data_IF_411984470324
#
_entry.id   IF_411984470324
#
_cell.length_a   1.000
_cell.length_b   1.000
_cell.length_c   1.000
_cell.angle_alpha   90.00
_cell.angle_beta   90.00
_cell.angle_gamma   90.00
#
_symmetry.space_group_name_H-M   'P 1'
#
loop_
_entity.id
_entity.type
_entity.pdbx_description
1 polymer ?
#
# COMPACT_ATOMS: atom_id res chain seq x y z
N UNK A 1 19.04 24.96 27.09
CA UNK A 1 18.87 23.40 26.45
C UNK A 1 18.71 23.16 25.07
N UNK A 2 19.57 22.54 24.33
CA UNK A 2 19.24 22.94 23.21
C UNK A 2 18.66 21.45 23.25
N UNK A 3 17.28 21.79 21.50
CA UNK A 3 16.07 20.60 21.46
C UNK A 3 17.34 19.77 20.54
N UNK A 4 16.93 18.66 21.04
CA UNK A 4 18.01 17.47 20.29
C UNK A 4 17.17 17.72 18.54
N UNK A 5 18.00 18.09 17.57
CA UNK A 5 17.07 17.77 16.36
C UNK A 5 17.07 16.08 16.42
N UNK A 6 16.11 16.20 16.19
CA UNK A 6 15.65 14.43 16.29
C UNK A 6 15.68 14.31 14.53
N UNK A 7 16.67 13.02 14.68
CA UNK A 7 16.66 12.36 13.09
C UNK A 7 15.83 12.21 12.05
N UNK A 8 15.76 12.50 11.17
CA UNK A 8 14.51 12.61 10.32
C UNK A 8 13.85 10.97 10.46
N UNK A 9 12.63 10.92 10.15
CA UNK A 9 12.05 9.80 10.11
C UNK A 9 12.56 8.86 8.92
N UNK A 10 12.51 7.50 9.40
CA UNK A 10 12.79 6.81 8.10
C UNK A 10 11.67 5.81 7.34
N UNK A 11 10.81 6.05 8.11
CA UNK A 11 9.57 5.93 7.08
C UNK A 11 8.08 6.97 7.54
N UNK A 12 7.91 7.65 5.75
CA UNK A 12 6.45 8.46 6.23
C UNK A 12 5.10 7.35 6.37
N UNK A 13 4.61 7.12 6.84
CA UNK A 13 3.32 6.64 6.61
C UNK A 13 1.85 7.05 6.18
N UNK A 14 1.47 7.25 4.60
CA UNK A 14 0.46 8.05 4.31
C UNK A 14 -0.96 6.99 4.04
N UNK A 15 -1.82 7.48 5.24
CA UNK A 15 -3.27 7.02 5.07
C UNK A 15 -4.48 7.60 4.63
N UNK A 16 -4.89 7.70 3.06
CA UNK A 16 -5.97 8.21 2.93
C UNK A 16 -7.21 7.81 3.93
N UNK A 17 -8.01 8.70 3.79
CA UNK A 17 -9.69 8.26 4.88
C UNK A 17 -10.45 8.94 4.29
N UNK A 18 -11.84 8.39 4.14
CA UNK A 18 -13.01 8.70 3.33
C UNK A 18 -13.99 8.23 4.01
N UNK A 19 -15.04 8.51 5.09
CA UNK A 19 -16.27 7.99 5.66
C UNK A 19 -15.96 7.11 6.01
N UNK A 20 -14.79 6.49 7.09
CA UNK A 20 -14.12 5.55 7.48
C UNK A 20 -14.14 5.15 8.73
N UNK A 21 -15.10 5.76 9.60
CA UNK A 21 -15.45 5.87 11.11
C UNK A 21 -15.41 4.00 11.41
N UNK A 22 -15.92 3.46 10.84
CA UNK A 22 -16.01 2.04 11.48
C UNK A 22 -14.49 1.82 11.78
N UNK A 23 -13.95 2.15 10.54
CA UNK A 23 -12.31 1.26 10.87
C UNK A 23 -11.13 1.89 11.06
N UNK A 24 -11.02 3.27 11.06
CA UNK A 24 -10.57 4.18 10.97
C UNK A 24 -9.36 4.08 12.56
N UNK A 25 -10.68 4.31 13.34
CA UNK A 25 -10.12 4.16 14.94
C UNK A 25 -8.66 3.23 14.99
N UNK A 26 -8.76 1.53 14.35
CA UNK A 26 -8.77 0.25 14.69
C UNK A 26 -7.35 0.78 13.60
N UNK A 27 -7.07 1.45 12.30
CA UNK A 27 -6.23 1.33 11.43
C UNK A 27 -5.36 2.71 12.57
N UNK A 28 -5.77 3.12 13.30
CA UNK A 28 -4.60 4.29 14.05
C UNK A 28 -3.70 3.87 14.97
N UNK A 29 -4.76 3.35 16.36
CA UNK A 29 -4.07 2.37 16.76
C UNK A 29 -2.77 1.30 16.31
N UNK A 30 -3.46 0.85 15.49
CA UNK A 30 -2.58 -0.15 14.74
C UNK A 30 -0.88 -0.14 14.27
N UNK A 31 -1.01 1.55 14.02
CA UNK A 31 0.36 2.15 13.28
C UNK A 31 0.94 3.21 14.51
N UNK A 32 0.05 3.57 15.78
CA UNK A 32 1.03 3.97 16.82
C UNK A 32 1.00 3.00 17.41
N UNK A 33 0.82 1.62 17.33
CA UNK A 33 1.84 0.42 18.34
C UNK A 33 2.84 -0.08 17.67
N UNK A 34 3.39 0.69 16.52
CA UNK A 34 4.38 0.02 16.12
C UNK A 34 5.54 -0.33 16.82
N UNK A 35 6.52 -1.19 16.40
CA UNK A 35 7.72 -1.26 16.99
C UNK A 35 8.90 -0.93 16.35
N UNK A 36 8.76 0.25 16.64
CA UNK A 36 9.86 1.80 16.28
C UNK A 36 10.16 2.32 17.27
N UNK A 37 11.47 3.09 16.83
CA UNK A 37 12.00 4.25 17.94
C UNK A 37 11.33 5.69 18.35
N UNK A 38 11.41 6.10 18.92
CA UNK A 38 10.91 7.59 18.82
C UNK A 38 11.40 8.43 17.54
N UNK A 39 10.38 8.90 16.60
CA UNK A 39 10.92 9.43 15.51
C UNK A 39 11.09 8.81 14.33
N UNK A 40 11.42 7.25 14.45
CA UNK A 40 11.73 6.74 13.27
C UNK A 40 10.92 6.66 12.51
N UNK A 41 9.68 7.05 13.09
CA UNK A 41 8.07 6.91 12.11
C UNK A 41 7.14 8.30 12.31
N UNK A 42 7.14 8.78 10.71
CA UNK A 42 5.82 9.82 11.15
C UNK A 42 4.36 9.42 10.21
N UNK A 43 3.43 9.57 11.61
CA UNK A 43 2.48 8.81 10.47
C UNK A 43 1.24 10.60 10.01
N UNK A 44 0.74 10.44 8.99
CA UNK A 44 0.40 11.22 7.86
C UNK A 44 -1.13 10.48 7.39
N UNK A 45 -2.47 10.92 8.06
CA UNK A 45 -3.24 10.23 7.67
C UNK A 45 -4.24 11.90 6.57
N UNK A 46 -4.88 11.68 5.95
CA UNK A 46 -5.05 12.75 4.88
C UNK A 46 -6.72 12.49 4.59
N UNK A 47 -7.52 13.40 5.37
CA UNK A 47 -9.29 13.15 5.09
C UNK A 47 -9.01 13.89 3.64
N UNK A 48 -9.92 12.90 2.60
CA UNK A 48 -10.62 13.24 1.48
C UNK A 48 -12.20 14.20 1.85
N UNK A 49 -12.42 14.68 2.91
CA UNK A 49 -13.64 15.04 2.59
C UNK A 49 -14.81 14.40 3.22
N UNK A 50 -14.23 13.65 4.54
CA UNK A 50 -15.29 12.51 5.43
C UNK A 50 -16.47 13.52 5.65
N UNK A 51 -18.16 13.18 5.60
CA UNK A 51 -18.95 13.29 5.93
C UNK A 51 -19.83 12.51 7.15
N UNK A 52 -18.88 11.59 7.56
CA UNK A 52 -19.18 11.10 9.17
C UNK A 52 -18.03 11.27 9.72
N UNK A 53 -18.41 10.60 11.12
CA UNK A 53 -17.19 10.88 12.16
C UNK A 53 -15.35 11.08 12.29
N UNK A 54 -15.42 10.53 11.12
CA UNK A 54 -14.11 10.15 11.11
C UNK A 54 -12.77 11.40 11.37
N UNK A 55 -13.20 12.61 10.44
CA UNK A 55 -12.41 13.65 11.22
C UNK A 55 -12.04 14.02 12.33
N UNK A 56 -13.55 14.07 13.29
CA UNK A 56 -13.41 13.68 14.82
C UNK A 56 -12.26 12.87 15.24
N UNK A 57 -12.64 11.49 14.41
CA UNK A 57 -11.93 10.48 15.13
C UNK A 57 -10.39 10.57 15.46
N UNK A 58 -10.40 10.96 14.04
CA UNK A 58 -8.65 11.16 13.49
C UNK A 58 -8.17 12.62 14.43
N UNK A 59 -8.79 13.72 14.67
CA UNK A 59 -8.37 14.45 15.58
C UNK A 59 -8.36 14.43 17.45
N UNK A 60 -9.07 12.91 17.83
CA UNK A 60 -8.59 12.62 18.81
C UNK A 60 -7.50 12.34 19.39
N UNK A 61 -6.39 11.84 18.47
CA UNK A 61 -5.24 10.94 18.09
C UNK A 61 -4.46 12.30 18.53
N UNK A 62 -3.13 11.80 19.37
CA UNK A 62 -1.77 12.27 19.33
C UNK A 62 -0.95 11.61 18.70
N UNK A 63 0.03 12.40 17.78
CA UNK A 63 1.08 11.69 17.16
C UNK A 63 0.66 11.13 15.93
N UNK A 64 -0.35 11.63 15.29
CA UNK A 64 -0.17 11.76 14.14
C UNK A 64 -0.42 13.02 13.02
N UNK A 65 -0.16 13.54 12.51
CA UNK A 65 -0.22 14.42 10.99
C UNK A 65 -1.87 14.18 10.70
N UNK A 66 -3.24 15.15 10.38
CA UNK A 66 -3.91 14.97 9.86
C UNK A 66 -4.34 16.11 9.07
N UNK A 67 -4.47 15.85 7.77
CA UNK A 67 -4.29 17.13 6.13
C UNK A 67 -5.99 17.16 5.86
N UNK A 68 -6.21 17.55 5.07
CA UNK A 68 -7.47 17.79 4.77
C UNK A 68 -6.81 17.87 3.24
N UNK A 69 -7.74 16.71 2.09
CA UNK A 69 -7.77 17.33 0.47
C UNK A 69 -9.14 17.27 -0.20
N UNK A 70 -9.25 18.35 -0.29
CA UNK A 70 -10.26 18.57 -1.07
C UNK A 70 -10.75 17.78 -2.79
N UNK A 71 -9.75 17.69 -3.48
CA UNK A 71 -9.69 16.89 -4.42
C UNK A 71 -10.38 15.91 -4.38
N UNK A 72 -11.43 15.03 -4.71
CA UNK A 72 -11.90 13.70 -4.66
C UNK A 72 -11.16 12.67 -5.02
N UNK A 73 -10.78 11.72 -4.53
CA UNK A 73 -9.77 10.63 -4.85
C UNK A 73 -9.16 10.35 -3.81
N UNK A 74 -8.30 8.95 -4.30
CA UNK A 74 -7.62 8.52 -2.17
C UNK A 74 -6.23 8.75 -2.97
N UNK A 75 -5.93 8.69 -3.99
CA UNK A 75 -4.31 8.88 -4.85
C UNK A 75 -4.19 10.95 -5.12
N UNK A 76 -5.57 11.87 -5.14
CA UNK A 76 -5.42 13.01 -4.80
C UNK A 76 -4.74 13.01 -3.03
N UNK A 77 -5.48 12.50 -1.97
CA UNK A 77 -4.97 12.50 -0.53
C UNK A 77 -3.70 11.89 -0.42
N UNK A 78 -3.59 10.93 -0.96
CA UNK A 78 -2.25 9.91 -0.99
C UNK A 78 -1.10 11.17 -1.13
N UNK A 79 -1.18 12.14 -2.70
CA UNK A 79 -0.16 12.73 -3.20
C UNK A 79 -0.20 13.95 -2.30
N UNK A 80 -1.09 14.54 -1.27
CA UNK A 80 -1.39 15.48 -0.46
C UNK A 80 -0.05 14.81 0.81
N UNK A 81 -0.25 13.62 0.96
CA UNK A 81 0.77 13.35 2.26
C UNK A 81 2.09 13.19 1.71
N UNK A 82 2.18 12.61 0.25
CA UNK A 82 3.69 12.76 -0.22
C UNK A 82 4.05 13.80 -0.12
N UNK A 83 3.94 14.88 -0.15
CA UNK A 83 4.29 16.48 -0.35
C UNK A 83 4.62 17.10 0.70
N UNK A 84 4.28 16.48 1.68
CA UNK A 84 4.67 16.64 3.47
C UNK A 84 5.32 15.32 3.84
N UNK A 85 6.02 14.45 3.61
CA UNK A 85 6.37 13.29 3.98
C UNK A 85 7.81 13.51 3.74
N UNK A 86 8.79 13.15 4.84
CA UNK A 86 9.83 13.98 5.01
C UNK A 86 11.01 12.42 5.14
N UNK A 87 10.46 11.43 5.13
CA UNK A 87 11.09 10.12 5.01
C UNK A 87 12.13 9.59 3.56
N UNK A 88 13.25 9.24 2.95
CA UNK A 88 13.38 8.27 1.99
C UNK A 88 12.41 7.51 1.75
N UNK A 89 11.33 6.80 2.41
CA UNK A 89 10.61 5.78 2.79
C UNK A 89 9.02 6.35 2.65
N UNK A 90 8.49 5.94 1.48
CA UNK A 90 7.00 6.52 1.60
C UNK A 90 6.67 5.07 1.61
N UNK A 91 5.54 4.98 2.96
CA UNK A 91 4.37 3.69 3.01
C UNK A 91 3.26 4.28 3.52
N UNK A 92 2.48 3.29 2.27
CA UNK A 92 1.25 3.17 2.25
C UNK A 92 0.36 2.27 2.56
N UNK A 93 -0.69 2.90 3.49
CA UNK A 93 -1.91 1.69 3.72
C UNK A 93 -3.32 2.47 3.59
N UNK A 94 -4.25 1.38 3.62
CA UNK A 94 -5.48 2.01 3.86
C UNK A 94 -6.40 2.07 5.12
N UNK A 95 -7.34 3.36 5.31
CA UNK A 95 -7.81 3.36 6.65
C UNK A 95 -9.18 2.42 6.90
N UNK A 96 -9.14 1.37 6.51
CA UNK A 96 -9.35 -0.23 7.02
C UNK A 96 -8.80 -0.87 6.83
N UNK A 97 -7.35 -0.87 7.16
CA UNK A 97 -6.89 -1.87 6.90
C UNK A 97 -5.92 -2.16 8.95
N UNK A 98 -5.43 -2.71 9.09
CA UNK A 98 -4.80 -3.07 10.44
C UNK A 98 -3.46 -3.85 9.88
N UNK A 99 -1.84 -3.06 10.78
CA UNK A 99 -0.83 -3.25 10.33
C UNK A 99 -0.60 -4.31 11.64
N UNK A 100 0.75 -5.08 10.99
CA UNK A 100 1.48 -5.73 12.23
C UNK A 100 2.30 -5.17 13.06
N UNK A 101 2.46 -5.17 14.29
CA UNK A 101 4.18 -4.53 14.94
C UNK A 101 4.79 -4.62 14.60
N UNK A 102 5.27 -5.31 13.86
CA UNK A 102 6.82 -5.24 12.87
C UNK A 102 6.84 -4.56 11.84
N UNK A 103 5.36 -4.29 11.42
CA UNK A 103 5.33 -3.79 9.84
C UNK A 103 6.23 -2.64 9.40
N UNK A 104 6.33 -1.62 9.70
CA UNK A 104 7.86 -0.70 9.40
C UNK A 104 8.70 -1.48 9.40
N UNK A 105 9.56 -1.97 10.59
CA UNK A 105 10.96 -2.68 10.85
C UNK A 105 10.84 -3.68 9.13
N UNK A 106 9.66 -4.91 8.72
CA UNK A 106 9.86 -5.24 8.02
C UNK A 106 9.76 -4.27 6.15
N UNK A 107 9.23 -3.01 6.72
CA UNK A 107 9.68 -2.21 4.98
C UNK A 107 11.15 -1.75 4.82
N UNK A 108 11.55 -1.51 6.46
CA UNK A 108 12.92 -1.03 6.46
C UNK A 108 13.77 -1.96 5.94
N UNK A 109 13.90 -3.13 6.60
CA UNK A 109 14.38 -4.30 5.30
C UNK A 109 14.54 -4.64 4.51
N UNK A 110 12.87 -4.74 4.15
CA UNK A 110 13.12 -5.35 2.82
C UNK A 110 13.56 -4.13 1.55
N UNK A 111 13.66 -2.58 2.32
CA UNK A 111 14.11 -1.14 1.24
C UNK A 111 15.70 -0.89 1.51
N UNK A 112 15.86 -2.10 2.12
CA UNK A 112 17.89 -1.65 2.61
C UNK A 112 18.69 -2.13 1.14
N UNK A 113 18.31 -2.93 0.23
CA UNK A 113 19.15 -2.81 -1.34
C UNK A 113 18.48 -1.29 -2.16
N UNK A 114 19.47 -0.41 -2.33
CA UNK A 114 19.09 0.58 -3.17
C UNK A 114 18.43 0.12 -3.82
N UNK A 115 18.75 -0.88 -4.72
CA UNK A 115 18.11 -1.29 -6.49
C UNK A 115 16.51 -1.59 -5.95
N UNK A 116 15.81 -1.76 -4.80
CA UNK A 116 14.61 -1.50 -4.31
C UNK A 116 13.55 -0.16 -4.43
N UNK A 117 13.25 -0.38 -5.67
CA UNK A 117 12.09 0.86 -6.08
C UNK A 117 10.97 0.80 -4.99
N UNK A 118 10.08 -0.07 -4.98
CA UNK A 118 8.89 -0.44 -4.63
C UNK A 118 8.75 -1.52 -4.31
N UNK A 119 7.84 -1.98 -3.15
CA UNK A 119 7.72 -3.06 -2.30
C UNK A 119 6.64 -3.40 -2.03
N UNK A 120 5.94 -4.41 -2.06
CA UNK A 120 4.35 -4.83 -1.80
C UNK A 120 4.54 -5.92 -0.62
N UNK A 121 3.30 -5.63 0.20
CA UNK A 121 3.05 -6.42 1.22
C UNK A 121 2.56 -7.50 1.02
N UNK A 122 2.19 -8.53 1.99
CA UNK A 122 1.01 -9.19 2.51
C UNK A 122 -0.25 -8.92 3.17
N UNK A 123 -1.14 -9.40 2.58
CA UNK A 123 -2.57 -8.55 2.81
C UNK A 123 -3.30 -9.85 3.44
N UNK A 124 -3.62 -9.82 4.64
CA UNK A 124 -4.84 -10.95 5.18
C UNK A 124 -6.20 -10.44 5.00
N UNK A 125 -6.95 -11.60 5.57
CA UNK A 125 -8.41 -11.22 6.41
C UNK A 125 -8.37 -11.77 7.67
N UNK A 126 -9.31 -11.25 8.75
CA UNK A 126 -9.70 -11.53 9.76
C UNK A 126 -9.81 -13.09 9.86
N UNK A 127 -9.69 -13.22 11.07
CA UNK A 127 -9.87 -14.63 10.99
C UNK A 127 -10.95 -15.54 10.96
N UNK A 128 -12.28 -14.44 11.29
CA UNK A 128 -13.58 -14.82 10.90
C UNK A 128 -13.90 -14.33 9.44
N UNK A 129 -13.30 -13.92 8.33
CA UNK A 129 -13.55 -14.28 7.40
C UNK A 129 -13.78 -15.82 6.77
N UNK A 130 -14.44 -15.93 5.92
CA UNK A 130 -15.40 -16.96 5.09
C UNK A 130 -14.23 -17.65 3.81
N UNK A 131 -13.55 -19.08 4.15
CA UNK A 131 -13.14 -19.80 4.00
C UNK A 131 -12.68 -19.18 2.07
N UNK A 132 -14.06 -18.85 1.65
CA UNK A 132 -13.69 -18.44 -0.15
C UNK A 132 -12.86 -17.08 -0.41
N UNK A 133 -13.05 -16.31 0.64
CA UNK A 133 -12.20 -15.13 0.91
C UNK A 133 -10.83 -15.12 1.30
N UNK A 134 -10.71 -16.08 2.10
CA UNK A 134 -9.57 -16.71 2.59
C UNK A 134 -8.32 -16.64 1.43
N UNK A 135 -8.96 -17.58 0.91
CA UNK A 135 -8.45 -18.61 -0.35
C UNK A 135 -7.86 -17.83 -1.80
N UNK A 136 -9.05 -16.43 -1.61
CA UNK A 136 -8.76 -15.50 -2.97
C UNK A 136 -7.68 -14.91 -2.17
N UNK A 137 -7.53 -14.19 -0.77
CA UNK A 137 -6.46 -13.50 -0.52
C UNK A 137 -5.56 -14.68 -0.72
N UNK A 138 -5.11 -15.35 0.06
CA UNK A 138 -3.47 -16.32 -0.74
C UNK A 138 -3.43 -16.65 -2.24
N UNK A 139 -4.44 -16.08 -3.11
CA UNK A 139 -4.29 -16.51 -4.77
C UNK A 139 -3.59 -15.09 -4.79
N UNK A 140 -4.19 -14.31 -4.38
CA UNK A 140 -4.08 -12.54 -4.56
C UNK A 140 -2.61 -12.07 -4.20
N UNK A 141 -2.14 -12.74 -2.76
CA UNK A 141 -0.71 -12.56 -2.42
C UNK A 141 0.39 -13.67 -3.57
N UNK A 142 -0.09 -14.81 -3.83
CA UNK A 142 0.83 -15.38 -4.72
C UNK A 142 0.69 -14.62 -5.92
N UNK A 143 0.01 -14.41 -6.31
CA UNK A 143 -0.06 -13.36 -8.11
C UNK A 143 0.53 -11.84 -7.65
N UNK A 144 0.79 -11.25 -6.58
CA UNK A 144 1.80 -10.31 -6.33
C UNK A 144 3.26 -10.44 -6.36
N UNK A 145 2.65 -11.87 -5.68
CA UNK A 145 4.45 -12.42 -5.49
C UNK A 145 5.57 -12.70 -6.80
N UNK A 146 4.55 -13.66 -7.60
CA UNK A 146 5.27 -13.55 -9.08
C UNK A 146 5.13 -12.56 -10.16
N UNK A 147 4.23 -10.96 -10.04
CA UNK A 147 4.15 -10.31 -10.72
C UNK A 147 5.09 -9.23 -10.19
N UNK A 148 5.93 -9.25 -9.14
CA UNK A 148 6.88 -8.49 -8.11
C UNK A 148 8.16 -9.03 -8.29
N UNK A 149 8.57 -10.43 -8.87
CA UNK A 149 9.45 -11.25 -8.90
C UNK A 149 9.80 -11.76 -10.51
N UNK A 150 8.84 -12.00 -11.11
CA UNK A 150 9.14 -12.28 -12.59
C UNK A 150 8.87 -11.89 -13.65
N UNK A 151 7.66 -10.89 -13.59
CA UNK A 151 7.32 -10.12 -14.59
C UNK A 151 7.83 -8.83 -14.93
N UNK A 152 7.72 -9.03 -16.27
CA UNK A 152 8.85 -7.63 -16.99
C UNK A 152 7.60 -6.15 -16.58
N UNK A 153 7.95 -5.26 -16.67
CA UNK A 153 7.29 -3.67 -16.41
C UNK A 153 5.97 -4.06 -16.94
N UNK A 154 5.71 -4.07 -18.17
CA UNK A 154 4.67 -4.11 -18.77
C UNK A 154 3.15 -4.97 -18.07
N UNK A 155 4.00 -5.82 -17.35
CA UNK A 155 2.85 -6.32 -16.97
C UNK A 155 2.73 -6.39 -15.00
N UNK A 156 3.53 -5.36 -14.86
CA UNK A 156 3.46 -5.24 -13.09
C UNK A 156 1.93 -4.31 -12.72
N UNK A 157 1.83 -4.87 -11.61
CA UNK A 157 0.60 -4.04 -11.02
C UNK A 157 1.18 -3.52 -9.40
N UNK A 158 0.20 -2.85 -8.93
CA UNK A 158 0.10 -2.96 -7.99
C UNK A 158 -0.85 -2.49 -6.43
N UNK A 159 -0.74 -2.84 -5.37
CA UNK A 159 -2.08 -2.20 -4.43
C UNK A 159 -1.43 -1.27 -2.81
N UNK A 160 -1.76 -0.26 -3.15
CA UNK A 160 -1.37 0.85 -2.05
C UNK A 160 -1.81 0.50 -0.77
N UNK A 161 -2.63 -0.87 -0.76
CA UNK A 161 -3.02 -0.73 0.87
C UNK A 161 -2.22 -1.58 1.28
N UNK A 162 -0.96 -2.07 0.86
CA UNK A 162 0.36 -2.57 1.51
C UNK A 162 1.46 -2.04 0.85
N UNK A 163 1.81 -0.80 0.34
CA UNK A 163 3.06 -0.87 -0.22
C UNK A 163 3.80 0.16 0.28
N UNK A 164 5.13 0.33 0.10
CA UNK A 164 6.24 1.06 0.38
C UNK A 164 6.80 1.73 -0.96
N UNK A 165 7.60 2.75 -1.62
CA UNK A 165 8.18 3.31 -2.45
C UNK A 165 9.50 4.46 -1.75
N UNK A 166 10.42 3.92 -2.56
CA UNK A 166 11.26 5.34 -2.07
C UNK A 166 10.96 6.96 -2.90
N UNK A 167 11.26 7.54 -1.72
CA UNK A 167 11.03 8.94 -1.96
C UNK A 167 11.06 9.73 -3.15
N UNK A 168 12.22 9.61 -3.46
CA UNK A 168 12.94 9.95 -4.61
C UNK A 168 12.57 9.09 -5.85
N UNK A 169 11.67 8.08 -5.71
CA UNK A 169 10.93 8.08 -7.05
C UNK A 169 10.03 8.81 -7.76
N UNK A 170 8.97 9.49 -6.80
CA UNK A 170 7.72 10.73 -6.85
C UNK A 170 8.85 11.76 -7.41
N UNK A 171 9.95 12.07 -6.87
CA UNK A 171 10.64 13.55 -7.93
C UNK A 171 10.85 13.46 -8.69
N UNK A 172 11.54 11.85 -8.83
CA UNK A 172 12.27 11.62 -10.43
C UNK A 172 11.05 10.92 -11.85
N UNK A 173 9.86 10.72 -11.35
CA UNK A 173 9.34 9.91 -12.54
C UNK A 173 7.52 10.74 -11.68
N UNK A 174 7.55 11.43 -11.10
CA UNK A 174 6.49 12.15 -10.22
C UNK A 174 5.12 11.46 -9.70
N UNK A 175 4.14 12.08 -9.16
CA UNK A 175 3.26 11.45 -7.94
C UNK A 175 2.17 10.59 -9.14
N UNK A 176 1.29 9.92 -8.00
CA UNK A 176 0.40 9.21 -8.28
C UNK A 176 -0.34 9.92 -9.54
N UNK A 177 -0.87 9.43 -10.56
CA UNK A 177 -2.29 10.14 -11.66
C UNK A 177 -2.98 9.94 -10.43
N UNK A 178 -4.36 11.01 -10.55
CA UNK A 178 -4.99 11.07 -9.62
C UNK A 178 -6.36 10.93 -10.95
N UNK A 179 -6.29 9.66 -10.87
CA UNK A 179 -7.51 8.59 -11.56
C UNK A 179 -8.26 7.68 -10.41
N UNK A 180 -9.08 7.76 -10.52
CA UNK A 180 -10.21 6.50 -9.48
C UNK A 180 -9.74 5.88 -9.29
N UNK A 181 -9.09 4.71 -9.89
CA UNK A 181 -8.04 3.41 -9.84
C UNK A 181 -7.10 3.31 -10.78
N UNK A 182 -6.30 1.97 -9.88
CA UNK A 182 -5.34 1.84 -10.93
C UNK A 182 -3.98 2.63 -10.69
N UNK A 183 -3.77 3.67 -10.08
CA UNK A 183 -2.51 5.01 -10.36
C UNK A 183 -1.34 4.16 -9.55
N UNK A 184 -2.02 3.79 -8.60
CA UNK A 184 -0.63 2.61 -8.49
C UNK A 184 -0.18 1.62 -8.96
N UNK A 185 -0.74 0.82 -9.63
CA UNK A 185 -0.24 0.23 -10.63
C UNK A 185 0.65 0.87 -11.94
N UNK A 186 0.18 2.08 -11.97
CA UNK A 186 0.44 3.00 -13.31
C UNK A 186 1.73 3.48 -12.38
N UNK A 187 2.23 3.76 -11.42
CA UNK A 187 3.46 4.29 -10.95
C UNK A 187 3.92 3.13 -10.92
N UNK A 188 4.18 1.59 -10.52
CA UNK A 188 4.68 1.15 -10.50
C UNK A 188 5.63 0.13 -12.11
N UNK A 189 4.74 0.29 -13.09
CA UNK A 189 4.84 0.22 -14.10
C UNK A 189 5.71 1.44 -14.78
N UNK A 190 5.06 2.87 -14.70
CA UNK A 190 6.02 3.67 -15.18
C UNK A 190 7.18 4.12 -14.51
N UNK A 191 7.61 3.74 -13.16
CA UNK A 191 8.67 3.53 -12.30
C UNK A 191 9.49 2.27 -13.60
N UNK A 192 9.22 1.17 -13.66
CA UNK A 192 9.95 -0.08 -14.21
C UNK A 192 10.09 0.42 -15.83
N UNK A 193 9.41 1.33 -16.52
CA UNK A 193 9.54 2.28 -17.94
C UNK A 193 10.86 3.18 -17.48
N UNK A 194 11.07 3.68 -16.72
CA UNK A 194 11.79 5.09 -16.70
C UNK A 194 12.83 4.32 -15.83
N UNK A 195 13.27 3.33 -14.99
CA UNK A 195 13.87 3.59 -13.57
C UNK A 195 14.02 1.44 -13.88
N UNK A 196 14.62 1.28 -15.42
CA UNK A 196 14.21 -0.07 -15.38
C UNK A 196 15.54 -1.17 -14.74
N UNK A 197 16.37 -0.76 -13.46
CA UNK A 197 17.20 -1.16 -12.50
C UNK A 197 16.08 -1.51 -11.43
N UNK A 198 15.70 -0.31 -11.16
CA UNK A 198 14.71 -0.46 -9.91
C UNK A 198 13.80 -1.95 -9.85
N UNK A 199 13.74 -2.56 -8.75
CA UNK A 199 13.19 -3.54 -8.64
C UNK A 199 11.48 -3.53 -7.81
N UNK A 200 10.69 -4.05 -8.34
CA UNK A 200 9.49 -4.23 -7.43
C UNK A 200 9.85 -5.27 -7.00
N UNK A 201 9.50 -5.12 -5.17
CA UNK A 201 9.46 -6.47 -4.57
C UNK A 201 8.23 -7.09 -4.15
N UNK A 202 8.13 -8.36 -3.46
CA UNK A 202 7.19 -8.89 -2.53
C UNK A 202 8.03 -9.45 -1.40
N UNK A 203 7.42 -8.63 0.01
CA UNK A 203 8.06 -9.44 1.28
C UNK A 203 6.75 -9.62 1.97
N UNK A 204 6.90 -11.24 2.17
CA UNK A 204 5.26 -11.70 3.25
C UNK A 204 5.69 -11.10 4.31
N UNK A 205 6.85 -10.79 4.90
CA UNK A 205 7.34 -10.10 6.48
C UNK A 205 6.08 -8.82 6.99
N UNK A 206 6.09 -8.21 5.59
CA UNK A 206 5.06 -6.87 5.39
C UNK A 206 3.89 -6.88 5.34
N UNK A 207 3.09 -7.14 6.67
CA UNK A 207 1.69 -8.18 6.95
C UNK A 207 0.74 -6.58 7.30
N UNK A 208 -0.60 -6.67 6.56
CA UNK A 208 -1.73 -5.77 6.95
C UNK A 208 -2.91 -7.05 7.31
N UNK A 209 -4.19 -6.60 7.81
CA UNK A 209 -5.21 -7.47 8.00
C UNK A 209 -6.28 -6.36 7.56
N UNK A 210 -6.87 -6.94 6.62
CA UNK A 210 -7.83 -6.25 5.83
C UNK A 210 -9.41 -6.08 6.30
N UNK A 211 -9.84 -5.25 6.74
CA UNK A 211 -11.09 -5.43 7.98
C UNK A 211 -12.50 -5.23 7.00
N UNK A 212 -12.17 -4.89 5.75
CA UNK A 212 -13.68 -4.22 4.87
C UNK A 212 -14.54 -5.65 4.87
N UNK A 213 -13.66 -6.48 3.97
CA UNK A 213 -13.97 -7.61 3.20
C UNK A 213 -14.64 -8.49 4.17
N UNK A 214 -15.35 -9.13 4.26
CA UNK A 214 -16.36 -10.07 5.02
C UNK A 214 -16.83 -11.23 3.86
N UNK A 215 -16.54 -11.11 2.85
CA UNK A 215 -16.92 -12.04 1.44
C UNK A 215 -16.18 -12.41 0.46
N UNK A 216 -16.11 -12.87 -0.25
CA UNK A 216 -15.16 -13.49 -1.44
C UNK A 216 -15.95 -12.58 -2.74
N UNK A 217 -17.34 -12.47 -2.74
CA UNK A 217 -18.23 -12.04 -3.86
C UNK A 217 -17.53 -10.55 -3.88
N UNK A 218 -17.61 -9.96 -2.65
CA UNK A 218 -17.36 -8.33 -2.71
C UNK A 218 -15.89 -8.37 -2.99
N UNK A 219 -15.09 -8.63 -2.58
CA UNK A 219 -13.44 -8.54 -3.04
C UNK A 219 -13.41 -9.03 -4.60
N UNK A 220 -14.19 -10.53 -4.84
CA UNK A 220 -13.84 -10.33 -6.59
C UNK A 220 -14.05 -9.30 -7.38
N UNK A 221 -15.23 -8.39 -7.05
CA UNK A 221 -16.30 -7.54 -8.00
C UNK A 221 -14.89 -6.60 -7.34
N UNK A 222 -14.25 -5.79 -6.82
CA UNK A 222 -13.63 -4.98 -6.40
C UNK A 222 -12.02 -5.41 -7.22
N UNK A 223 -11.71 -6.43 -6.98
CA UNK A 223 -10.93 -6.72 -8.26
C UNK A 223 -11.08 -6.75 -9.91
N UNK A 224 -11.91 -7.27 -10.72
CA UNK A 224 -12.70 -7.07 -11.40
C UNK A 224 -12.40 -5.77 -12.18
N UNK A 225 -12.78 -4.92 -11.14
CA UNK A 225 -12.96 -3.06 -11.92
C UNK A 225 -11.14 -2.68 -11.77
N UNK A 226 -10.62 -3.40 -10.76
CA UNK A 226 -9.21 -2.96 -11.09
C UNK A 226 -8.36 -3.18 -11.87
N UNK A 227 -8.81 -4.98 -12.27
CA UNK A 227 -8.16 -5.34 -13.78
C UNK A 227 -8.97 -4.72 -15.27
N UNK A 228 -9.69 -4.04 -15.04
CA UNK A 228 -10.69 -3.56 -16.24
C UNK A 228 -9.77 -2.03 -16.13
N UNK A 229 -9.40 -1.86 -15.54
CA UNK A 229 -8.51 -0.21 -15.58
C UNK A 229 -7.36 -0.04 -15.49
N UNK A 230 -6.84 -1.16 -14.81
CA UNK A 230 -5.40 -1.67 -15.39
C UNK A 230 -4.91 -1.41 -17.02
N UNK A 231 -5.91 -2.38 -17.56
CA UNK A 231 -6.00 -2.20 -19.05
C UNK A 231 -5.95 -0.91 -19.85
N UNK A 232 -6.53 0.17 -19.42
CA UNK A 232 -6.32 1.41 -19.73
C UNK A 232 -4.92 1.96 -19.26
N UNK A 233 -3.78 1.26 -18.71
CA UNK A 233 -2.80 2.13 -18.70
C UNK A 233 -1.94 1.74 -19.74
N UNK A 234 -1.58 2.75 -20.42
CA UNK A 234 -0.48 2.94 -21.47
C UNK A 234 0.63 1.81 -22.04
N UNK A 235 0.79 1.07 -22.70
CA UNK A 235 1.74 -0.16 -22.97
C UNK A 235 1.61 -1.15 -22.01
N UNK A 236 0.06 -1.09 -20.52
CA UNK A 236 0.32 -2.25 -19.91
C UNK A 236 -0.20 -3.70 -20.82
N UNK A 237 0.55 -4.75 -20.10
CA UNK A 237 0.00 -6.06 -20.63
C UNK A 237 -0.42 -7.06 -19.81
N UNK A 238 -1.63 -7.82 -20.19
CA UNK A 238 -2.72 -8.70 -18.95
C UNK A 238 -0.96 -10.12 -18.93
N UNK A 239 -1.61 -10.62 -17.72
CA UNK A 239 -0.56 -11.99 -17.84
C UNK A 239 -0.91 -12.95 -19.01
N UNK A 240 0.06 -13.24 -19.20
CA UNK A 240 -0.40 -14.17 -20.02
C UNK A 240 -0.38 -15.63 -19.66
N UNK A 241 -0.40 -16.62 -20.29
CA UNK A 241 -0.98 -18.05 -19.95
C UNK A 241 0.26 -18.80 -18.99
N UNK A 242 1.60 -18.39 -19.63
CA UNK A 242 2.80 -18.83 -18.59
C UNK A 242 2.78 -18.07 -17.46
N UNK A 243 2.60 -17.08 -17.43
CA UNK A 243 2.69 -16.21 -15.52
C UNK A 243 1.62 -16.51 -15.05
N UNK A 244 -0.10 -16.99 -15.82
CA UNK A 244 -1.12 -17.59 -14.99
C UNK A 244 -0.69 -19.07 -14.46
N UNK A 245 -0.23 -19.93 -15.19
CA UNK A 245 0.29 -20.76 -14.74
C UNK A 245 1.54 -20.89 -13.81
N UNK A 246 2.42 -20.15 -13.23
CA UNK A 246 3.05 -19.85 -12.83
C UNK A 246 2.65 -19.61 -11.63
N UNK A 247 1.61 -18.48 -10.82
CA UNK A 247 0.88 -17.56 -10.13
C UNK A 247 0.18 -19.34 -9.74
N UNK A 248 -0.64 -20.36 -10.49
CA UNK A 248 -1.12 -21.03 -9.88
C UNK A 248 -0.17 -21.99 -9.24
N UNK A 249 1.02 -22.84 -10.17
CA UNK A 249 1.90 -23.68 -9.80
C UNK A 249 2.78 -23.08 -7.58
N UNK A 250 2.86 -21.90 -8.03
CA UNK A 250 3.29 -20.75 -6.71
C UNK A 250 2.26 -20.93 -5.61
N UNK A 251 0.97 -20.72 -5.64
CA UNK A 251 -0.14 -20.79 -4.61
C UNK A 251 -0.49 -22.48 -4.33
N UNK A 252 -0.12 -23.36 -5.14
CA UNK A 252 -0.84 -24.61 -4.84
C UNK A 252 0.44 -25.25 -3.96
N UNK A 253 2.27 -24.52 -4.07
CA UNK A 253 3.01 -25.33 -3.19
C UNK A 253 2.94 -24.15 -1.81
N UNK A 254 1.80 -23.46 -1.65
CA UNK A 254 1.63 -22.75 -0.55
C UNK A 254 2.50 -21.34 -0.32
N UNK A 255 2.74 -20.94 -1.88
CA UNK A 255 3.42 -19.39 -1.67
C UNK A 255 1.70 -18.36 -1.63
N UNK A 256 1.98 -17.25 -1.01
CA UNK A 256 0.77 -16.94 -0.07
C UNK A 256 0.13 -16.79 0.93
N UNK A 257 0.20 -17.88 1.50
CA UNK A 257 -0.03 -18.05 2.90
C UNK A 257 0.72 -17.33 4.13
#
# INVERSE_FOLDING_TARGET
>A
MAERVSDPPRVSVVVPFFDSGRHLRACIESLLALDARPGEVELIFVDNGSTDDSAAIAADFRGITVLHEATAGAYAARNTGIRVARAPIIAFTDADCIVDRDWVRAIIAGMTDPEVGALLGHCRYPDNASLPLRLLGAYENAKIAVVAGRCPPANRFAYCNNMAVRASIFDEIGPFREWRRAADSELVHRMGLNRPELKLVHDPAVRITHLEFTRARDRARRLRLYTETNAQIDGFRELNVSQRLAILWFWLRGGGR
#
